data_IF_644866201879
#
_entry.id   IF_644866201879
#
_cell.length_a   1.000
_cell.length_b   1.000
_cell.length_c   1.000
_cell.angle_alpha   90.00
_cell.angle_beta   90.00
_cell.angle_gamma   90.00
#
_symmetry.space_group_name_H-M   'P 1'
#
loop_
_entity.id
_entity.type
_entity.pdbx_description
1 polymer ?
#
# COMPACT_ATOMS: atom_id res chain seq x y z
N UNK A 1 38.04 11.04 107.32
CA UNK A 1 38.34 10.90 105.63
C UNK A 1 37.78 9.49 104.62
N UNK A 2 38.94 8.82 104.67
CA UNK A 2 38.55 7.55 104.06
C UNK A 2 37.72 6.48 104.55
N UNK A 3 36.93 6.39 105.59
CA UNK A 3 36.01 5.55 105.66
C UNK A 3 34.96 6.31 105.09
N UNK A 4 34.33 7.24 105.19
CA UNK A 4 33.20 8.19 104.28
C UNK A 4 33.52 8.17 102.96
N UNK A 5 33.96 8.28 102.00
CA UNK A 5 34.83 7.99 100.53
C UNK A 5 34.42 6.16 100.36
N UNK A 6 34.86 5.33 101.29
CA UNK A 6 34.79 4.04 100.88
C UNK A 6 32.98 3.86 100.85
N UNK A 7 32.28 3.88 101.58
CA UNK A 7 30.60 4.23 101.62
C UNK A 7 30.39 4.70 100.98
N UNK A 8 30.69 6.02 100.37
CA UNK A 8 29.79 6.74 98.92
C UNK A 8 30.57 5.83 97.84
N UNK A 9 31.56 5.38 97.57
CA UNK A 9 31.62 4.40 96.39
C UNK A 9 31.05 3.07 95.92
N UNK A 10 30.98 2.30 97.35
CA UNK A 10 29.99 1.42 97.35
C UNK A 10 28.57 1.71 97.22
N UNK A 11 28.22 2.35 97.95
CA UNK A 11 27.18 2.88 97.70
C UNK A 11 26.39 3.59 95.97
N UNK A 12 27.57 3.96 95.87
CA UNK A 12 27.41 4.23 94.31
C UNK A 12 27.24 3.52 92.74
N UNK A 13 28.12 2.09 93.27
CA UNK A 13 28.56 1.09 92.81
C UNK A 13 27.51 -0.02 92.62
N UNK A 14 26.92 -0.28 94.26
CA UNK A 14 25.61 -0.89 94.38
C UNK A 14 24.22 -0.28 93.82
N UNK A 15 24.22 0.62 93.49
CA UNK A 15 23.30 2.03 93.43
C UNK A 15 22.84 1.63 91.55
N UNK A 16 24.10 1.47 91.31
CA UNK A 16 24.76 1.34 89.52
C UNK A 16 24.34 -0.20 89.47
N UNK A 17 24.57 -1.12 90.36
CA UNK A 17 24.48 -2.22 89.70
C UNK A 17 22.41 -2.94 90.28
N UNK A 18 21.90 -1.94 91.10
CA UNK A 18 20.58 -2.40 91.02
C UNK A 18 20.05 -1.81 90.09
N UNK A 19 19.82 -0.29 89.46
CA UNK A 19 19.93 0.21 87.96
C UNK A 19 19.86 -0.61 87.17
N UNK A 20 20.89 -1.58 86.41
CA UNK A 20 21.19 -2.05 85.74
C UNK A 20 20.46 -3.17 85.69
N UNK A 21 20.20 -3.78 87.01
CA UNK A 21 19.20 -5.07 87.16
C UNK A 21 17.89 -4.75 86.25
N UNK A 22 17.55 -3.48 86.78
CA UNK A 22 15.89 -3.08 86.69
C UNK A 22 15.83 -3.00 85.01
N UNK A 23 17.07 -1.65 84.51
CA UNK A 23 17.00 -1.48 83.21
C UNK A 23 17.03 -3.02 82.32
N UNK A 24 18.29 -4.27 82.21
CA UNK A 24 17.60 -5.16 81.66
C UNK A 24 16.70 -6.36 81.82
N UNK A 25 15.71 -6.26 83.10
CA UNK A 25 14.65 -6.84 82.95
C UNK A 25 13.27 -6.71 82.56
N UNK A 26 13.59 -4.60 82.19
CA UNK A 26 12.45 -4.48 81.24
C UNK A 26 13.16 -4.41 79.76
N UNK A 27 14.68 -4.33 79.21
CA UNK A 27 14.97 -4.16 77.75
C UNK A 27 14.58 -6.28 77.31
N UNK A 28 14.94 -7.44 78.55
CA UNK A 28 14.42 -8.52 77.95
C UNK A 28 13.30 -8.69 78.11
N UNK A 29 11.84 -8.13 78.69
CA UNK A 29 10.63 -8.09 78.10
C UNK A 29 10.26 -7.57 77.36
N UNK A 30 11.02 -6.57 76.56
CA UNK A 30 10.25 -6.01 75.29
C UNK A 30 10.93 -6.96 74.19
N UNK A 31 12.02 -8.05 74.26
CA UNK A 31 12.25 -8.97 73.67
C UNK A 31 10.62 -9.75 72.60
N UNK A 32 9.73 -9.94 73.72
CA UNK A 32 8.90 -10.74 73.59
C UNK A 32 7.98 -9.87 72.30
N UNK A 33 7.71 -9.09 72.31
CA UNK A 33 7.27 -8.12 71.18
C UNK A 33 7.24 -8.60 69.58
N UNK A 34 6.79 -8.81 68.57
CA UNK A 34 6.38 -9.03 67.41
C UNK A 34 7.90 -7.63 66.48
N UNK A 35 7.37 -6.63 66.94
CA UNK A 35 8.04 -5.39 66.46
C UNK A 35 9.68 -5.58 65.96
N UNK A 36 10.34 -5.62 64.77
CA UNK A 36 11.82 -5.53 64.71
C UNK A 36 12.53 -4.62 65.06
N UNK A 37 11.94 -3.37 64.84
CA UNK A 37 12.40 -2.45 65.62
C UNK A 37 12.88 -2.37 66.98
N UNK A 38 11.60 -2.66 67.95
CA UNK A 38 11.70 -2.54 69.19
C UNK A 38 12.34 -3.79 69.90
N UNK A 39 13.08 -4.91 69.34
CA UNK A 39 13.92 -6.09 69.38
C UNK A 39 15.54 -6.11 69.01
N UNK A 40 15.56 -5.15 67.64
CA UNK A 40 16.97 -4.33 67.48
C UNK A 40 17.13 -3.65 68.61
N UNK A 41 16.58 -2.42 69.28
CA UNK A 41 16.39 -1.62 70.44
C UNK A 41 16.79 -2.12 71.43
N UNK A 42 16.23 -3.30 71.94
CA UNK A 42 16.62 -3.53 73.22
C UNK A 42 18.01 -4.94 73.26
N UNK A 43 18.49 -5.07 72.12
CA UNK A 43 19.31 -6.20 72.32
C UNK A 43 20.62 -5.25 71.70
N UNK A 44 20.57 -3.87 71.05
CA UNK A 44 21.76 -2.94 71.31
C UNK A 44 21.98 -2.38 73.02
N UNK A 45 20.94 -2.21 73.52
CA UNK A 45 21.19 -1.37 74.76
C UNK A 45 21.64 -2.79 75.74
N UNK A 46 21.27 -4.07 75.28
CA UNK A 46 21.30 -5.61 76.03
C UNK A 46 23.37 -5.74 75.91
N UNK A 47 23.44 -5.31 74.77
CA UNK A 47 25.05 -6.09 74.35
C UNK A 47 26.10 -4.35 75.02
N UNK A 48 24.90 -2.72 74.94
CA UNK A 48 25.91 -1.72 75.69
C UNK A 48 26.51 -2.30 76.95
N UNK A 49 25.25 -2.79 78.19
CA UNK A 49 24.97 -2.78 79.35
C UNK A 49 25.99 -4.47 79.68
N UNK A 50 26.04 -5.07 79.09
CA UNK A 50 27.24 -6.30 78.63
C UNK A 50 28.65 -5.75 78.35
N UNK A 51 28.77 -4.91 77.98
CA UNK A 51 29.97 -4.00 77.12
C UNK A 51 30.09 -3.47 79.16
N UNK A 52 30.26 -2.38 79.01
CA UNK A 52 30.07 -1.81 80.50
C UNK A 52 30.13 -2.87 81.93
N UNK A 53 29.93 -4.15 81.67
CA UNK A 53 29.99 -5.09 82.80
C UNK A 53 31.21 -5.67 82.55
N UNK A 54 31.98 -5.39 81.44
CA UNK A 54 32.73 -6.16 81.50
C UNK A 54 32.63 -7.78 80.36
N UNK A 55 31.64 -8.21 80.39
CA UNK A 55 30.96 -9.27 79.53
C UNK A 55 30.99 -9.56 78.45
N UNK A 56 32.40 -9.61 77.50
CA UNK A 56 32.28 -9.00 76.38
C UNK A 56 31.79 -10.39 75.33
N UNK A 57 31.49 -11.35 76.17
CA UNK A 57 31.28 -12.87 75.08
C UNK A 57 29.59 -12.47 74.81
N UNK A 58 28.54 -12.03 76.09
CA UNK A 58 27.18 -11.64 75.89
C UNK A 58 27.72 -10.23 75.51
N UNK A 59 28.10 -9.42 75.03
CA UNK A 59 28.40 -8.41 74.46
C UNK A 59 27.91 -8.62 73.45
N UNK A 60 29.25 -9.50 72.60
CA UNK A 60 29.14 -9.99 71.25
C UNK A 60 27.53 -10.82 71.16
N UNK A 61 27.04 -11.39 71.52
CA UNK A 61 26.10 -12.36 71.21
C UNK A 61 24.81 -10.94 70.97
N UNK A 62 24.48 -10.21 72.02
CA UNK A 62 23.54 -9.50 71.86
C UNK A 62 23.81 -8.34 70.39
N UNK A 63 24.98 -7.90 70.08
CA UNK A 63 25.34 -7.36 68.95
C UNK A 63 24.81 -8.17 67.85
N UNK A 64 25.18 -9.33 67.37
CA UNK A 64 24.78 -10.42 66.53
C UNK A 64 23.12 -10.40 66.29
N UNK A 65 22.50 -10.31 67.04
CA UNK A 65 21.06 -10.56 67.34
C UNK A 65 20.64 -8.89 67.09
N UNK A 66 21.17 -8.09 67.71
CA UNK A 66 20.98 -6.66 67.13
C UNK A 66 20.73 -6.16 65.32
N UNK A 67 21.74 -6.70 64.99
CA UNK A 67 22.18 -6.61 63.15
C UNK A 67 21.52 -8.24 62.61
N UNK A 68 20.90 -8.98 63.18
CA UNK A 68 19.63 -10.19 62.37
C UNK A 68 18.84 -9.37 62.79
N UNK A 69 18.38 -8.57 63.67
CA UNK A 69 16.78 -7.71 63.81
C UNK A 69 17.16 -6.38 63.12
N UNK A 70 18.22 -6.05 62.87
CA UNK A 70 18.18 -4.62 62.27
C UNK A 70 17.95 -4.92 60.49
N UNK A 71 18.62 -6.02 60.07
CA UNK A 71 18.13 -6.16 58.92
C UNK A 71 17.11 -6.78 58.55
N UNK A 72 16.49 -7.61 59.65
CA UNK A 72 14.78 -8.10 59.51
C UNK A 72 14.22 -6.68 59.39
N UNK A 73 14.36 -5.71 60.21
CA UNK A 73 13.67 -4.55 60.15
C UNK A 73 14.11 -3.96 59.06
N UNK A 74 14.91 -4.04 58.26
CA UNK A 74 14.96 -2.60 56.85
C UNK A 74 14.35 -3.54 55.56
N UNK A 75 14.26 -4.75 55.92
CA UNK A 75 13.46 -5.83 54.60
C UNK A 75 12.01 -5.77 54.70
N UNK A 76 11.46 -5.43 56.18
CA UNK A 76 10.10 -4.84 56.49
C UNK A 76 9.94 -3.85 55.96
N UNK A 77 11.17 -2.87 55.92
CA UNK A 77 10.47 -1.21 55.26
C UNK A 77 11.15 -1.58 53.73
N UNK A 78 11.87 -2.23 53.22
CA UNK A 78 11.85 -2.07 51.74
C UNK A 78 10.77 -1.56 50.63
N UNK A 79 9.51 -2.58 51.15
CA UNK A 79 8.10 -2.03 50.20
C UNK A 79 8.27 -0.58 50.19
N UNK A 80 8.14 0.22 51.55
CA UNK A 80 7.86 1.52 51.69
C UNK A 80 9.09 2.39 51.14
N UNK A 81 10.43 2.24 50.65
CA UNK A 81 11.24 2.85 50.49
C UNK A 81 10.99 2.59 48.94
N UNK A 82 10.57 1.20 48.18
CA UNK A 82 10.06 1.14 47.06
C UNK A 82 9.22 1.82 45.91
N UNK A 83 8.19 2.16 46.90
CA UNK A 83 6.76 2.46 47.17
C UNK A 83 6.82 4.32 46.82
N UNK A 84 8.39 4.73 47.94
CA UNK A 84 8.47 6.29 47.97
C UNK A 84 8.96 6.82 46.82
N UNK A 85 10.06 5.32 46.15
CA UNK A 85 10.70 5.93 45.42
C UNK A 85 10.33 6.08 44.15
N UNK A 86 9.47 5.37 43.43
CA UNK A 86 8.13 5.56 42.45
C UNK A 86 7.86 6.87 42.52
N UNK A 87 6.80 7.20 44.05
CA UNK A 87 5.93 7.92 43.69
C UNK A 87 6.51 9.18 43.72
N UNK A 88 8.20 9.38 43.64
CA UNK A 88 8.48 10.70 43.10
C UNK A 88 9.28 11.32 42.03
N UNK A 89 8.73 9.95 41.26
CA UNK A 89 9.18 10.33 39.57
C UNK A 89 8.06 10.06 39.15
N UNK A 90 7.10 11.04 38.50
CA UNK A 90 6.01 11.19 37.40
C UNK A 90 5.81 11.69 36.53
N UNK A 91 6.65 13.28 36.60
CA UNK A 91 6.49 14.25 35.67
C UNK A 91 7.14 13.96 34.36
N UNK A 92 8.18 13.64 34.60
CA UNK A 92 9.39 14.11 33.54
C UNK A 92 9.33 13.09 32.03
N UNK A 93 9.24 10.85 33.00
CA UNK A 93 9.32 10.26 32.25
C UNK A 93 7.73 9.77 31.40
N UNK A 94 6.83 10.57 31.62
CA UNK A 94 5.34 10.42 30.38
C UNK A 94 5.90 11.61 29.90
N UNK A 95 6.45 13.00 29.93
CA UNK A 95 6.49 13.73 29.04
C UNK A 95 7.82 13.46 28.08
N UNK A 96 8.57 12.88 28.13
CA UNK A 96 9.31 11.81 27.44
C UNK A 96 9.13 11.27 26.38
N UNK A 97 8.12 10.07 26.94
CA UNK A 97 7.65 8.85 26.56
C UNK A 97 6.53 9.85 25.34
N UNK A 98 5.78 10.82 25.64
CA UNK A 98 4.37 11.33 25.13
C UNK A 98 5.35 12.04 23.55
N UNK A 99 6.39 12.92 23.89
CA UNK A 99 7.27 13.78 23.07
C UNK A 99 7.64 12.56 22.31
N UNK A 100 8.29 11.36 22.55
CA UNK A 100 8.76 10.68 21.34
C UNK A 100 8.02 10.10 20.52
N UNK A 101 6.59 9.46 20.79
CA UNK A 101 5.39 9.10 20.56
C UNK A 101 4.67 9.98 19.20
N UNK A 102 4.85 11.33 19.62
CA UNK A 102 4.10 12.01 18.66
C UNK A 102 5.50 12.13 17.49
N UNK A 103 6.71 12.64 17.70
CA UNK A 103 7.39 12.54 16.78
C UNK A 103 7.36 11.24 15.83
N UNK A 104 7.11 9.96 16.61
CA UNK A 104 7.17 8.73 15.38
C UNK A 104 5.87 8.93 14.48
N UNK A 105 4.71 9.73 15.42
CA UNK A 105 3.63 9.63 14.33
C UNK A 105 3.88 10.55 13.12
N UNK A 106 4.37 11.70 13.59
CA UNK A 106 4.67 12.74 12.08
C UNK A 106 5.60 11.96 11.23
N UNK A 107 6.27 11.53 11.51
CA UNK A 107 7.45 10.48 10.72
C UNK A 107 6.83 9.73 9.87
N UNK A 108 6.12 9.05 10.48
CA UNK A 108 5.48 7.83 9.43
C UNK A 108 4.10 8.64 8.38
N UNK A 109 3.76 9.61 9.41
CA UNK A 109 2.48 10.76 8.23
C UNK A 109 2.85 11.03 6.92
N UNK A 110 4.74 11.24 7.59
CA UNK A 110 5.14 12.15 6.30
C UNK A 110 5.60 10.98 5.17
N UNK A 111 6.19 9.83 5.79
CA UNK A 111 6.58 8.56 4.73
C UNK A 111 5.33 8.29 3.78
N UNK A 112 3.82 8.24 4.49
CA UNK A 112 2.69 8.07 4.15
C UNK A 112 2.66 8.92 3.10
N UNK A 113 2.42 10.23 2.90
CA UNK A 113 2.34 11.39 2.56
C UNK A 113 2.85 11.27 0.91
N UNK A 114 4.52 10.80 1.58
CA UNK A 114 5.20 11.02 -0.35
C UNK A 114 4.77 10.03 -0.49
N UNK A 115 4.62 8.58 -0.42
CA UNK A 115 4.01 7.15 -1.15
C UNK A 115 3.01 7.05 -1.56
N UNK A 116 1.75 7.99 -1.31
CA UNK A 116 0.78 8.37 -2.20
C UNK A 116 1.17 9.16 -3.04
N UNK A 117 2.02 10.21 -3.09
CA UNK A 117 2.15 11.12 -3.71
C UNK A 117 3.07 11.19 -5.29
N UNK A 118 4.08 9.73 -4.69
CA UNK A 118 4.69 8.78 -5.66
C UNK A 118 3.65 7.69 -6.74
N UNK A 119 3.02 7.43 -5.20
CA UNK A 119 2.04 6.44 -6.41
C UNK A 119 0.93 7.44 -7.55
N UNK A 120 0.34 8.72 -7.28
CA UNK A 120 -0.19 9.84 -7.60
C UNK A 120 0.68 9.92 -9.22
N UNK A 121 2.16 10.38 -9.09
CA UNK A 121 2.40 10.79 -10.20
C UNK A 121 3.48 9.53 -10.93
N UNK A 122 2.94 8.60 -10.48
CA UNK A 122 3.15 7.29 -11.27
C UNK A 122 1.93 6.94 -12.29
N UNK A 123 0.91 6.89 -11.42
CA UNK A 123 -0.55 6.71 -12.02
C UNK A 123 -0.68 7.98 -13.27
N UNK A 124 -0.36 9.23 -13.02
CA UNK A 124 -0.51 10.08 -14.09
C UNK A 124 0.21 9.76 -15.43
N UNK A 125 1.96 9.42 -15.24
CA UNK A 125 2.86 9.38 -15.74
C UNK A 125 2.62 7.83 -16.95
N UNK A 126 1.70 6.67 -15.65
CA UNK A 126 1.12 5.41 -17.02
C UNK A 126 0.03 5.95 -17.87
N UNK A 127 -0.93 7.12 -17.05
CA UNK A 127 -1.99 7.46 -17.74
C UNK A 127 -1.20 8.55 -19.47
N UNK A 128 -0.56 8.70 -19.43
CA UNK A 128 0.69 9.51 -20.40
C UNK A 128 0.95 8.97 -21.24
N UNK A 129 0.90 7.42 -20.91
CA UNK A 129 2.14 6.59 -21.06
C UNK A 129 1.42 5.22 -22.21
N UNK A 130 -0.18 5.57 -21.75
CA UNK A 130 -1.09 4.46 -22.89
C UNK A 130 -1.05 5.19 -24.09
N UNK A 131 -0.34 4.11 -24.99
CA UNK A 131 0.01 4.31 -26.65
C UNK A 131 -1.66 5.04 -26.75
N UNK A 132 -2.20 5.63 -27.36
CA UNK A 132 -2.77 6.24 -27.98
C UNK A 132 -3.36 5.27 -29.11
N UNK A 133 -3.62 4.07 -28.82
CA UNK A 133 -4.01 2.99 -29.57
C UNK A 133 -5.20 3.19 -30.64
N UNK A 134 -5.78 4.20 -30.24
CA UNK A 134 -7.08 4.55 -31.57
C UNK A 134 -6.18 5.75 -32.40
N UNK A 135 -5.39 6.21 -32.01
CA UNK A 135 -4.31 7.16 -32.90
C UNK A 135 -3.47 6.25 -33.49
N UNK A 136 -2.58 5.38 -32.91
CA UNK A 136 -2.05 4.03 -34.25
C UNK A 136 -2.53 3.36 -35.17
N UNK A 137 -4.20 3.02 -34.53
CA UNK A 137 -4.54 2.45 -35.36
C UNK A 137 -5.34 3.41 -36.59
N UNK A 138 -5.57 4.54 -36.12
CA UNK A 138 -5.49 5.58 -37.28
C UNK A 138 -4.36 5.60 -38.58
N UNK A 139 -3.27 5.88 -37.57
CA UNK A 139 -2.17 6.01 -38.71
C UNK A 139 -1.78 5.00 -39.68
N UNK A 140 -2.06 3.64 -39.13
CA UNK A 140 -1.52 2.16 -39.83
C UNK A 140 -2.91 2.18 -40.85
N UNK A 141 -4.42 2.79 -40.45
CA UNK A 141 -5.18 2.91 -41.39
C UNK A 141 -5.09 3.72 -42.79
N UNK A 142 -4.64 5.05 -42.04
CA UNK A 142 -4.35 6.07 -43.34
C UNK A 142 -3.34 5.71 -43.92
N UNK A 143 -1.57 5.06 -43.04
CA UNK A 143 -1.00 4.29 -44.05
C UNK A 143 -1.10 3.31 -45.28
N UNK A 144 -1.83 2.40 -45.13
CA UNK A 144 -2.75 1.43 -46.02
C UNK A 144 -3.65 2.19 -46.98
N UNK A 145 -4.12 3.73 -46.61
CA UNK A 145 -4.84 3.89 -47.91
C UNK A 145 -3.66 4.44 -49.25
N UNK A 146 -2.62 5.15 -48.44
CA UNK A 146 -1.31 5.70 -49.07
C UNK A 146 -0.49 4.84 -49.63
N UNK A 147 -0.59 3.42 -49.58
CA UNK A 147 0.14 2.63 -50.01
C UNK A 147 -0.72 2.12 -51.33
N UNK A 148 -2.42 1.83 -50.92
CA UNK A 148 -3.74 1.28 -51.66
C UNK A 148 -3.54 2.40 -52.90
N UNK A 149 -3.83 3.69 -52.76
CA UNK A 149 -3.83 4.49 -53.84
C UNK A 149 -2.56 4.52 -54.87
N UNK A 150 -0.86 3.71 -54.54
CA UNK A 150 -0.09 4.07 -55.20
C UNK A 150 -0.40 2.16 -56.05
N UNK A 151 -1.47 1.35 -55.99
CA UNK A 151 -1.61 -0.18 -56.45
C UNK A 151 -2.14 0.49 -57.86
N UNK A 152 -2.02 -0.58 -58.64
CA UNK A 152 -2.57 -0.25 -60.68
C UNK A 152 -3.54 -0.63 -60.30
N UNK A 153 -4.53 -1.08 -59.42
CA UNK A 153 -6.02 -1.50 -59.63
C UNK A 153 -6.71 0.17 -58.80
N UNK A 154 -6.25 0.80 -58.21
CA UNK A 154 -6.69 1.81 -57.79
C UNK A 154 -6.69 3.11 -59.17
N UNK A 155 -5.51 3.22 -59.71
CA UNK A 155 -4.97 3.86 -61.17
C UNK A 155 -5.90 3.31 -61.77
N UNK A 156 -6.79 2.29 -62.14
CA UNK A 156 -7.80 1.54 -62.92
C UNK A 156 -9.08 1.69 -62.87
N UNK A 157 -9.37 2.15 -61.31
CA UNK A 157 -10.54 2.59 -60.78
C UNK A 157 -10.37 4.31 -61.40
N UNK A 158 -9.24 5.03 -61.11
CA UNK A 158 -9.49 6.31 -61.32
C UNK A 158 -9.93 6.56 -62.33
N UNK A 159 -9.08 5.96 -63.91
CA UNK A 159 -9.46 5.92 -65.27
C UNK A 159 -10.54 5.35 -65.51
N UNK A 160 -11.56 4.42 -65.20
CA UNK A 160 -13.00 3.89 -64.90
C UNK A 160 -13.66 5.36 -64.54
N UNK A 161 -13.38 5.82 -63.57
CA UNK A 161 -14.18 6.86 -63.21
C UNK A 161 -14.04 8.68 -64.19
N UNK A 162 -12.97 8.68 -64.68
CA UNK A 162 -12.51 9.90 -65.46
C UNK A 162 -12.74 9.52 -66.76
N UNK A 163 -13.19 8.67 -67.57
CA UNK A 163 -14.24 7.81 -68.85
C UNK A 163 -15.39 8.41 -68.91
N UNK A 164 -15.77 7.98 -67.51
CA UNK A 164 -17.60 8.26 -67.30
C UNK A 164 -17.54 9.26 -67.40
N UNK A 165 -16.92 10.59 -66.81
CA UNK A 165 -17.35 11.82 -66.69
C UNK A 165 -17.21 12.07 -68.21
N UNK A 166 -15.59 11.70 -69.00
CA UNK A 166 -15.57 12.21 -70.43
C UNK A 166 -16.67 11.69 -71.02
N UNK A 167 -17.69 11.05 -71.12
CA UNK A 167 -18.70 9.98 -71.98
C UNK A 167 -17.64 8.72 -73.01
N UNK A 168 -16.54 9.04 -72.89
CA UNK A 168 -15.91 8.04 -73.46
C UNK A 168 -16.91 6.61 -73.64
N UNK A 169 -16.24 5.57 -74.17
CA UNK A 169 -16.84 4.29 -73.82
C UNK A 169 -15.71 3.94 -72.65
N UNK A 170 -16.55 3.56 -71.56
CA UNK A 170 -15.64 2.98 -70.17
C UNK A 170 -15.37 1.95 -70.02
N UNK A 171 -13.90 1.36 -70.00
CA UNK A 171 -13.69 0.48 -69.31
C UNK A 171 -14.55 0.15 -67.97
N UNK A 172 -13.97 -1.12 -67.98
CA UNK A 172 -15.16 -1.95 -66.47
C UNK A 172 -14.20 -2.74 -65.83
N UNK A 173 -14.70 -2.77 -64.27
CA UNK A 173 -13.71 -3.72 -63.86
C UNK A 173 -14.16 -4.73 -64.43
N UNK A 174 -12.94 -5.74 -64.63
CA UNK A 174 -13.36 -7.30 -64.78
C UNK A 174 -12.83 -8.22 -63.26
N UNK A 175 -12.98 -9.56 -63.71
CA UNK A 175 -12.91 -10.23 -62.32
C UNK A 175 -11.36 -10.48 -61.84
N UNK A 176 -10.43 -10.40 -62.89
CA UNK A 176 -9.12 -10.08 -62.67
C UNK A 176 -9.05 -8.88 -61.40
N UNK A 177 -9.65 -7.34 -62.11
CA UNK A 177 -9.40 -6.32 -61.42
C UNK A 177 -10.16 -6.93 -60.11
N UNK A 178 -10.90 -6.90 -60.02
CA UNK A 178 -11.64 -7.55 -58.73
C UNK A 178 -10.92 -8.28 -57.43
N UNK A 179 -10.09 -9.31 -58.35
CA UNK A 179 -9.42 -10.11 -56.84
C UNK A 179 -8.33 -9.10 -57.08
N UNK A 180 -7.68 -8.74 -57.59
CA UNK A 180 -6.46 -7.69 -57.57
C UNK A 180 -6.75 -6.72 -56.08
N UNK A 181 -7.88 -6.20 -56.08
CA UNK A 181 -8.66 -5.00 -55.22
C UNK A 181 -8.36 -5.83 -53.82
N UNK A 182 -9.14 -7.01 -53.84
CA UNK A 182 -9.54 -7.81 -52.63
C UNK A 182 -7.65 -8.12 -52.11
N UNK A 183 -6.60 -8.56 -53.31
CA UNK A 183 -5.53 -8.79 -52.05
C UNK A 183 -4.53 -7.53 -51.97
N UNK A 184 -5.12 -6.57 -52.53
CA UNK A 184 -4.14 -4.75 -52.55
C UNK A 184 -5.36 -4.59 -51.01
N UNK A 185 -5.93 -5.03 -51.05
CA UNK A 185 -7.12 -4.29 -49.72
C UNK A 185 -6.48 -5.08 -48.76
N UNK A 186 -6.46 -6.82 -49.17
CA UNK A 186 -5.89 -7.83 -47.59
C UNK A 186 -4.62 -7.14 -47.30
N UNK A 187 -3.79 -6.73 -47.87
CA UNK A 187 -2.16 -6.64 -47.66
C UNK A 187 -1.96 -4.90 -46.93
N UNK A 188 -2.94 -4.48 -47.20
CA UNK A 188 -3.07 -2.85 -46.57
C UNK A 188 -3.45 -3.21 -44.80
N UNK A 189 -4.56 -3.86 -45.49
CA UNK A 189 -5.64 -3.63 -43.84
C UNK A 189 -5.57 -5.18 -43.53
N UNK A 190 -4.45 -6.35 -43.62
CA UNK A 190 -4.32 -7.42 -42.91
C UNK A 190 -5.66 -8.35 -43.12
N UNK A 191 -5.61 -9.25 -43.99
CA UNK A 191 -6.48 -9.73 -44.58
C UNK A 191 -7.90 -9.22 -43.86
N UNK A 192 -8.06 -8.23 -44.02
CA UNK A 192 -9.57 -7.46 -43.80
C UNK A 192 -10.40 -8.35 -44.54
N UNK A 193 -10.62 -8.64 -45.80
CA UNK A 193 -11.92 -8.86 -46.86
C UNK A 193 -12.11 -10.92 -46.52
N UNK A 194 -10.78 -11.05 -46.48
CA UNK A 194 -10.81 -12.96 -45.82
C UNK A 194 -11.52 -12.76 -44.17
N UNK A 195 -11.32 -11.89 -43.38
CA UNK A 195 -11.84 -11.96 -42.02
C UNK A 195 -13.60 -11.56 -42.20
N UNK A 196 -13.69 -10.22 -42.85
CA UNK A 196 -15.35 -10.46 -43.62
C UNK A 196 -16.13 -11.34 -43.68
N UNK A 197 -15.13 -12.18 -45.03
CA UNK A 197 -15.77 -13.09 -45.27
C UNK A 197 -16.32 -13.75 -44.64
N UNK A 198 -15.18 -14.68 -43.93
CA UNK A 198 -14.93 -16.06 -42.61
C UNK A 198 -16.00 -15.48 -41.59
N UNK A 199 -16.31 -14.45 -41.06
CA UNK A 199 -17.26 -13.76 -39.99
C UNK A 199 -18.40 -13.75 -40.17
N UNK A 200 -18.69 -13.10 -41.17
CA UNK A 200 -19.80 -12.38 -41.76
C UNK A 200 -20.56 -13.35 -43.18
N UNK A 201 -19.74 -14.28 -43.47
CA UNK A 201 -20.39 -15.11 -44.83
C UNK A 201 -20.90 -14.49 -45.82
N UNK A 202 -20.30 -12.92 -46.10
CA UNK A 202 -20.77 -12.76 -47.07
C UNK A 202 -20.22 -12.55 -48.59
N UNK A 203 -21.00 -12.61 -49.46
CA UNK A 203 -20.38 -13.01 -50.82
C UNK A 203 -19.76 -12.33 -51.42
N UNK A 204 -18.95 -12.91 -52.85
CA UNK A 204 -17.67 -11.95 -53.19
C UNK A 204 -18.32 -10.57 -53.69
N UNK A 205 -19.20 -10.53 -54.97
CA UNK A 205 -19.90 -9.24 -54.35
C UNK A 205 -19.96 -8.27 -53.38
N UNK A 206 -20.44 -8.79 -52.28
CA UNK A 206 -20.66 -8.07 -51.19
C UNK A 206 -19.14 -7.47 -50.71
N UNK A 207 -18.40 -8.15 -50.63
CA UNK A 207 -16.77 -8.62 -50.19
C UNK A 207 -16.06 -7.23 -50.96
N UNK A 208 -16.37 -6.49 -52.81
CA UNK A 208 -16.29 -5.94 -53.41
C UNK A 208 -16.77 -4.94 -52.96
N UNK A 209 -18.25 -4.45 -52.54
CA UNK A 209 -18.28 -3.50 -51.96
C UNK A 209 -17.91 -2.62 -50.85
N UNK A 210 -17.56 -3.78 -49.90
CA UNK A 210 -16.95 -3.52 -48.94
C UNK A 210 -15.65 -3.13 -48.63
N UNK A 211 -14.86 -3.78 -49.34
CA UNK A 211 -13.48 -3.59 -50.23
C UNK A 211 -13.45 -2.13 -50.91
N UNK A 212 -14.05 -1.65 -51.62
CA UNK A 212 -14.33 0.07 -52.05
C UNK A 212 -15.01 0.67 -50.72
N UNK A 213 -15.72 0.37 -50.18
CA UNK A 213 -16.05 1.31 -48.97
C UNK A 213 -14.58 1.60 -48.10
N UNK A 214 -13.50 0.47 -47.95
CA UNK A 214 -12.69 1.04 -47.13
C UNK A 214 -11.67 1.97 -47.99
N UNK A 215 -11.94 2.33 -48.75
CA UNK A 215 -11.00 3.38 -49.83
C UNK A 215 -11.68 4.96 -49.44
N UNK A 216 -10.97 5.58 -49.75
CA UNK A 216 -11.56 7.26 -49.67
C UNK A 216 -11.99 7.67 -51.12
N UNK A 217 -12.52 7.01 -51.66
CA UNK A 217 -13.38 7.08 -52.94
C UNK A 217 -14.80 7.56 -52.29
N UNK A 218 -15.31 8.86 -52.85
CA UNK A 218 -16.84 8.86 -52.54
C UNK A 218 -17.94 8.14 -53.30
N UNK A 219 -19.27 7.41 -52.49
CA UNK A 219 -19.97 6.96 -52.49
C UNK A 219 -20.42 7.09 -54.70
N UNK A 220 -20.41 8.43 -55.03
CA UNK A 220 -20.72 8.73 -56.86
C UNK A 220 -19.87 8.04 -57.42
N UNK A 221 -18.63 7.84 -56.81
CA UNK A 221 -17.51 7.13 -57.68
C UNK A 221 -17.31 5.64 -57.70
N UNK A 222 -18.10 4.71 -56.76
CA UNK A 222 -18.81 3.60 -56.34
C UNK A 222 -19.88 2.79 -57.96
N UNK A 223 -20.69 4.34 -58.36
CA UNK A 223 -21.39 3.88 -59.31
C UNK A 223 -21.13 3.65 -60.56
N UNK A 224 -19.74 4.24 -60.91
CA UNK A 224 -19.30 3.90 -62.29
C UNK A 224 -18.33 2.51 -62.07
N UNK A 225 -17.95 2.60 -60.67
CA UNK A 225 -17.21 1.28 -61.07
C UNK A 225 -18.00 -0.12 -61.01
N UNK A 226 -18.66 -0.08 -60.31
CA UNK A 226 -20.07 -1.22 -60.02
C UNK A 226 -20.91 -0.99 -61.37
N UNK A 227 -21.23 -0.31 -61.69
CA UNK A 227 -21.98 0.30 -63.18
C UNK A 227 -23.17 -0.04 -62.50
N UNK A 228 -23.99 0.61 -61.37
CA UNK A 228 -24.75 1.17 -60.82
C UNK A 228 -25.62 2.19 -60.41
N UNK A 229 -26.66 2.18 -60.08
CA UNK A 229 -27.58 3.68 -59.54
C UNK A 229 -26.68 4.11 -57.78
N UNK A 230 -26.91 5.01 -57.30
CA UNK A 230 -26.78 5.27 -56.17
C UNK A 230 -27.08 4.74 -55.13
N UNK A 231 -28.90 4.42 -55.05
CA UNK A 231 -29.65 3.90 -54.03
C UNK A 231 -29.69 2.38 -54.18
N UNK A 232 -29.05 1.49 -54.97
CA UNK A 232 -28.81 0.04 -55.46
C UNK A 232 -27.73 0.13 -54.48
N UNK A 233 -26.61 0.41 -54.05
CA UNK A 233 -25.40 0.56 -53.52
C UNK A 233 -25.55 1.38 -52.14
N UNK A 234 -26.98 2.17 -51.68
CA UNK A 234 -27.10 2.34 -50.08
C UNK A 234 -27.85 0.97 -49.81
N UNK A 235 -28.90 0.60 -50.61
CA UNK A 235 -29.61 -0.60 -50.22
C UNK A 235 -28.84 -2.06 -49.90
N UNK A 236 -28.03 -2.26 -51.11
CA UNK A 236 -27.13 -2.95 -50.65
C UNK A 236 -26.06 -2.98 -49.27
N UNK A 237 -25.68 -1.84 -49.24
CA UNK A 237 -24.74 -1.46 -47.66
C UNK A 237 -25.94 -1.51 -46.81
N UNK A 238 -26.78 -1.46 -46.74
CA UNK A 238 -27.71 -1.16 -45.33
C UNK A 238 -28.00 -3.01 -45.26
N UNK A 239 -28.52 -3.45 -46.80
CA UNK A 239 -28.52 -4.83 -46.16
C UNK A 239 -27.63 -5.96 -45.37
N UNK A 240 -26.02 -5.42 -46.31
CA UNK A 240 -25.00 -5.96 -45.24
C UNK A 240 -24.89 -5.95 -43.63
N UNK A 241 -25.12 -4.50 -43.41
CA UNK A 241 -25.24 -3.83 -42.00
C UNK A 241 -26.36 -4.60 -41.60
N UNK A 242 -28.01 -4.96 -41.80
CA UNK A 242 -28.73 -5.21 -41.26
C UNK A 242 -28.95 -6.80 -40.68
N UNK A 243 -28.67 -7.47 -42.14
CA UNK A 243 -28.79 -8.17 -42.15
C UNK A 243 -27.61 -9.86 -42.08
N UNK A 244 -26.49 -9.28 -41.94
CA UNK A 244 -25.03 -9.85 -42.38
C UNK A 244 -24.76 -9.32 -41.33
N UNK A 245 -24.24 -8.37 -40.80
CA UNK A 245 -23.26 -7.70 -39.72
C UNK A 245 -23.92 -7.61 -38.13
N UNK A 246 -25.51 -7.66 -38.40
CA UNK A 246 -26.67 -7.25 -36.87
C UNK A 246 -26.98 -6.42 -36.70
N UNK A 247 -26.33 -4.87 -37.25
CA UNK A 247 -27.06 -3.61 -36.78
C UNK A 247 -28.44 -3.67 -36.99
N UNK A 248 -28.54 -2.49 -36.25
CA UNK A 248 -29.91 -2.24 -36.38
C UNK A 248 -30.07 -0.91 -37.37
N UNK A 249 -30.96 -0.47 -38.17
CA UNK A 249 -31.73 0.05 -39.15
C UNK A 249 -30.62 1.68 -39.01
N UNK A 250 -29.75 2.11 -39.95
CA UNK A 250 -29.48 3.24 -39.12
C UNK A 250 -28.41 3.50 -37.98
N UNK A 251 -28.19 2.72 -37.22
CA UNK A 251 -27.40 2.66 -36.48
C UNK A 251 -25.87 3.11 -36.96
N UNK A 252 -25.53 2.79 -37.70
CA UNK A 252 -23.94 2.83 -37.97
C UNK A 252 -23.85 2.87 -39.48
N UNK A 253 -22.84 3.74 -39.75
CA UNK A 253 -22.48 3.58 -41.38
C UNK A 253 -21.97 2.26 -41.82
N UNK A 254 -21.79 1.58 -43.04
CA UNK A 254 -20.76 0.78 -43.63
C UNK A 254 -19.45 0.94 -43.42
N UNK A 255 -19.04 2.22 -43.57
CA UNK A 255 -17.60 2.71 -43.65
C UNK A 255 -17.13 2.53 -41.74
N UNK A 256 -17.80 3.11 -41.00
CA UNK A 256 -17.44 2.65 -39.81
C UNK A 256 -17.62 1.68 -39.37
N UNK A 257 -18.66 0.86 -39.58
CA UNK A 257 -18.70 -0.84 -38.94
C UNK A 257 -17.73 -1.82 -39.26
N UNK A 258 -16.99 -1.22 -40.55
CA UNK A 258 -15.60 -1.74 -41.17
C UNK A 258 -14.22 -1.21 -40.60
N UNK A 259 -14.31 0.21 -40.53
CA UNK A 259 -13.34 0.58 -39.27
C UNK A 259 -13.39 0.06 -37.98
N UNK A 260 -14.49 -0.70 -37.55
CA UNK A 260 -14.24 -1.20 -36.06
C UNK A 260 -13.89 -2.25 -36.42
N UNK A 261 -14.39 -3.20 -37.03
CA UNK A 261 -13.36 -4.78 -37.53
C UNK A 261 -12.00 -4.61 -37.64
N UNK A 262 -11.25 -3.05 -38.34
CA UNK A 262 -10.16 -3.48 -38.46
C UNK A 262 -9.59 -3.02 -37.18
N UNK A 263 -10.22 -2.52 -35.98
CA UNK A 263 -9.16 -2.25 -34.46
C UNK A 263 -9.53 -3.64 -33.96
N UNK A 264 -10.46 -4.62 -34.36
CA UNK A 264 -10.58 -5.62 -33.47
C UNK A 264 -9.29 -6.63 -34.65
N UNK A 265 -9.49 -6.76 -35.25
CA UNK A 265 -8.58 -7.55 -35.87
C UNK A 265 -7.02 -7.39 -35.76
N UNK A 266 -6.40 -6.02 -35.16
CA UNK A 266 -4.96 -6.12 -34.56
C UNK A 266 -5.08 -6.73 -33.11
N UNK A 267 -5.83 -7.60 -32.51
CA UNK A 267 -5.38 -8.41 -31.36
C UNK A 267 -5.42 -9.25 -30.79
N UNK A 268 -5.33 -10.47 -32.59
CA UNK A 268 -5.35 -11.45 -32.65
C UNK A 268 -3.81 -11.57 -32.87
#
# INVERSE_FOLDING_TARGET
ANHQIFRHLYFVELTLILQYDSARYYLQKSLFTTDYATKAGAYMYLADIAKEQGDLATSLEMERNYSAYLDSMQKSRQPDAIVCAEQGMPSNKQNIISKHTHYSIISISIITLTLIVAVIILSYKKRKQKPNNRTEKEMLYKAGLVLFEQSEVYNKMTLIIRSHKEKAESEIMHQGDWLQLIAETNKCWNNIARELQSKYHLTEDEIYLCCLYLTNLPISHFCHILSCERDTIYKKADRILENKMGFAHKEISLKEALKKNLQSSSQS
#
